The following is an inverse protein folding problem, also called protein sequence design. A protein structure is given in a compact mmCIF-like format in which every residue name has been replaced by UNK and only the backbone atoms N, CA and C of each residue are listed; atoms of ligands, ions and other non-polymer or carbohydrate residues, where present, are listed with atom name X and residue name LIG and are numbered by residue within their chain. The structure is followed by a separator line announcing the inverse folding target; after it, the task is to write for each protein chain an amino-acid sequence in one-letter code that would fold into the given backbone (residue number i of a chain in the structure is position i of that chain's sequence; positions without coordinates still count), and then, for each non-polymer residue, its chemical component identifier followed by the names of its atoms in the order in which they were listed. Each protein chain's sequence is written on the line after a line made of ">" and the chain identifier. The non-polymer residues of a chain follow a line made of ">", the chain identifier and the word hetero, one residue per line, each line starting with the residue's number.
data_IF_850414012377
#
_entry.id   IF_850414012377
#
_cell.length_a   1.000
_cell.length_b   1.000
_cell.length_c   1.000
_cell.angle_alpha   90.00
_cell.angle_beta   90.00
_cell.angle_gamma   90.00
#
_symmetry.space_group_name_H-M   'P 1'
#
loop_
_entity.id
_entity.type
_entity.pdbx_description
1 polymer ?
#
# COMPACT_ATOMS: atom_id res chain seq x y z
N UNK A 1 13.74 -30.87 -27.69
CA UNK A 1 13.62 -29.25 -27.16
C UNK A 1 14.75 -28.65 -26.57
N UNK A 2 15.74 -27.70 -27.12
CA UNK A 2 17.40 -27.15 -27.00
C UNK A 2 16.77 -26.22 -25.49
N UNK A 3 17.17 -26.84 -24.55
CA UNK A 3 17.63 -26.04 -23.20
C UNK A 3 18.04 -24.96 -23.81
N UNK A 4 17.72 -23.54 -22.95
CA UNK A 4 17.99 -22.32 -23.32
C UNK A 4 19.20 -22.03 -22.74
N UNK A 5 20.08 -21.18 -23.19
CA UNK A 5 20.91 -20.95 -22.18
C UNK A 5 20.95 -19.50 -21.23
N UNK A 6 21.62 -19.94 -19.88
CA UNK A 6 20.90 -18.93 -19.09
C UNK A 6 21.16 -17.19 -19.17
N UNK A 7 22.10 -17.23 -20.13
CA UNK A 7 22.01 -15.43 -20.98
C UNK A 7 20.67 -15.11 -21.49
N UNK A 8 20.18 -16.65 -22.41
CA UNK A 8 19.18 -16.51 -23.16
C UNK A 8 17.69 -16.21 -22.41
N UNK A 9 17.83 -16.58 -21.50
CA UNK A 9 16.63 -16.77 -20.46
C UNK A 9 16.56 -15.53 -19.39
N UNK A 10 18.05 -15.21 -19.32
CA UNK A 10 18.03 -13.83 -18.99
C UNK A 10 17.76 -12.48 -19.73
N UNK A 11 18.13 -12.68 -21.06
CA UNK A 11 17.42 -11.75 -21.82
C UNK A 11 16.15 -11.44 -22.20
N UNK A 12 15.60 -12.80 -22.38
CA UNK A 12 14.06 -13.04 -22.17
C UNK A 12 13.61 -12.43 -21.07
N UNK A 13 13.86 -12.96 -20.42
CA UNK A 13 13.34 -12.43 -18.90
C UNK A 13 13.32 -10.57 -19.10
N UNK A 14 14.67 -10.02 -19.15
CA UNK A 14 14.79 -8.54 -19.45
C UNK A 14 13.20 -8.07 -20.43
N UNK A 15 13.44 -8.62 -21.76
CA UNK A 15 12.61 -7.80 -22.78
C UNK A 15 10.97 -8.50 -22.01
N UNK A 16 10.80 -8.86 -21.20
CA UNK A 16 9.38 -9.47 -20.65
C UNK A 16 9.29 -7.94 -19.95
N UNK A 17 10.44 -7.72 -18.74
CA UNK A 17 10.38 -6.67 -18.33
C UNK A 17 9.72 -5.17 -18.76
N UNK A 18 11.13 -4.73 -19.51
CA UNK A 18 11.19 -3.69 -20.56
C UNK A 18 9.78 -3.64 -21.12
N UNK A 19 8.88 -4.45 -21.99
CA UNK A 19 7.86 -4.61 -22.21
C UNK A 19 6.21 -4.25 -21.16
N UNK A 20 7.00 -4.76 -19.99
CA UNK A 20 5.76 -4.58 -18.86
C UNK A 20 5.80 -2.85 -18.54
N UNK A 21 6.76 -2.64 -18.42
CA UNK A 21 7.52 -1.52 -18.18
C UNK A 21 6.81 -0.38 -19.10
N UNK A 22 6.81 -0.64 -20.29
CA UNK A 22 6.37 0.31 -21.45
C UNK A 22 4.90 0.41 -21.22
N UNK A 23 4.21 -0.89 -21.38
CA UNK A 23 3.03 -1.12 -20.92
C UNK A 23 2.13 0.07 -19.57
N UNK A 24 2.56 -0.05 -18.90
CA UNK A 24 2.27 0.52 -17.16
C UNK A 24 3.08 2.39 -17.65
N UNK A 25 3.70 2.57 -18.28
CA UNK A 25 4.07 3.97 -18.94
C UNK A 25 3.01 4.51 -19.23
N UNK A 26 2.87 3.95 -20.84
CA UNK A 26 1.70 4.43 -21.54
C UNK A 26 0.33 4.30 -20.85
N UNK A 27 0.10 3.16 -19.53
CA UNK A 27 -1.36 3.73 -18.69
C UNK A 27 -1.22 4.61 -17.68
N UNK A 28 -0.45 5.45 -17.31
CA UNK A 28 0.26 5.76 -16.78
C UNK A 28 0.05 7.36 -17.25
N UNK A 29 0.77 7.71 -17.99
CA UNK A 29 0.37 8.48 -19.36
C UNK A 29 -0.92 8.85 -19.83
N UNK A 30 -1.54 7.78 -20.18
CA UNK A 30 -3.32 8.07 -20.15
C UNK A 30 -3.74 8.63 -19.32
N UNK A 31 -3.58 8.09 -17.88
CA UNK A 31 -4.05 8.18 -17.02
C UNK A 31 -4.21 9.83 -16.57
N UNK A 32 -2.52 10.20 -16.49
CA UNK A 32 -2.18 11.95 -16.10
C UNK A 32 -2.83 13.03 -17.25
N UNK A 33 -3.06 12.46 -18.56
CA UNK A 33 -4.02 13.04 -19.78
C UNK A 33 -5.26 13.24 -18.92
N UNK A 34 -6.23 12.18 -18.98
CA UNK A 34 -6.96 11.81 -18.43
C UNK A 34 -7.89 12.87 -17.19
N UNK A 35 -6.58 12.61 -15.93
CA UNK A 35 -7.05 14.23 -15.08
C UNK A 35 -6.86 15.03 -15.53
N UNK A 36 -5.93 15.82 -16.33
CA UNK A 36 -5.59 16.80 -16.70
C UNK A 36 -6.79 17.25 -17.39
N UNK A 37 -7.44 16.56 -18.19
CA UNK A 37 -8.40 16.63 -19.34
C UNK A 37 -9.77 17.23 -18.18
N UNK A 38 -10.26 16.21 -17.10
CA UNK A 38 -10.93 16.45 -15.85
C UNK A 38 -10.64 17.76 -15.05
N UNK A 39 -9.54 17.97 -14.80
CA UNK A 39 -9.18 19.09 -14.47
C UNK A 39 -10.14 20.30 -14.94
N UNK A 40 -9.55 20.59 -15.93
CA UNK A 40 -9.83 21.85 -17.68
C UNK A 40 -11.04 21.65 -17.61
N UNK A 41 -12.01 20.57 -18.09
CA UNK A 41 -13.06 20.66 -18.14
C UNK A 41 -14.23 20.79 -16.88
N UNK A 42 -13.78 21.18 -15.73
CA UNK A 42 -14.53 20.79 -14.53
C UNK A 42 -15.10 19.52 -14.26
N UNK A 43 -14.81 18.40 -14.80
CA UNK A 43 -15.43 17.45 -14.20
C UNK A 43 -15.77 16.73 -13.40
N UNK A 44 -14.95 17.63 -12.09
CA UNK A 44 -15.12 16.99 -10.30
C UNK A 44 -16.55 17.92 -10.17
N UNK A 45 -17.36 17.45 -9.58
CA UNK A 45 -18.35 17.71 -8.89
C UNK A 45 -18.00 18.71 -7.24
N UNK A 46 -18.35 19.48 -7.31
CA UNK A 46 -17.98 19.99 -5.50
C UNK A 46 -18.61 19.19 -4.48
N UNK A 47 -18.31 19.51 -3.20
CA UNK A 47 -19.33 19.09 -2.09
C UNK A 47 -20.91 19.23 -2.12
N UNK A 48 -21.37 20.27 -2.69
CA UNK A 48 -22.21 20.71 -2.26
C UNK A 48 -23.25 19.56 -3.48
N UNK A 49 -22.37 20.07 -4.96
CA UNK A 49 -23.66 19.08 -5.90
C UNK A 49 -23.67 17.89 -5.73
N UNK A 50 -22.99 17.30 -5.52
CA UNK A 50 -22.43 15.57 -4.94
C UNK A 50 -24.18 15.76 -4.41
N UNK A 51 -23.95 16.69 -2.58
CA UNK A 51 -24.99 16.67 -2.17
C UNK A 51 -26.47 16.51 -2.76
N UNK A 52 -26.02 17.48 -3.71
CA UNK A 52 -27.49 18.15 -4.50
C UNK A 52 -27.96 16.85 -4.78
N UNK A 53 -27.30 15.49 -5.32
CA UNK A 53 -27.72 14.50 -6.64
C UNK A 53 -26.98 15.08 -7.74
N UNK A 54 -26.26 15.72 -8.22
CA UNK A 54 -26.14 16.17 -9.53
C UNK A 54 -25.58 15.04 -9.90
N UNK A 55 -25.95 14.40 -11.17
CA UNK A 55 -25.25 13.17 -11.83
C UNK A 55 -23.85 13.69 -12.38
N UNK A 56 -22.98 12.13 -12.20
CA UNK A 56 -21.86 12.40 -12.58
C UNK A 56 -21.55 13.04 -14.29
N UNK A 57 -20.56 13.99 -13.84
CA UNK A 57 -19.96 14.43 -15.25
C UNK A 57 -19.21 13.96 -16.20
N UNK A 58 -18.78 12.74 -16.15
CA UNK A 58 -18.15 11.71 -16.91
C UNK A 58 -19.16 11.09 -17.61
N UNK A 59 -19.97 10.22 -16.98
CA UNK A 59 -20.85 9.50 -17.31
C UNK A 59 -22.37 9.35 -17.53
N UNK A 60 -22.68 10.68 -17.16
CA UNK A 60 -24.18 11.04 -17.03
C UNK A 60 -25.10 10.64 -15.80
N UNK A 61 -24.63 9.16 -15.20
CA UNK A 61 -25.24 8.62 -13.68
C UNK A 61 -25.10 9.23 -12.49
N UNK A 62 -26.05 9.19 -11.81
CA UNK A 62 -26.24 9.39 -10.13
C UNK A 62 -25.04 8.90 -9.60
N UNK A 63 -24.47 9.63 -9.02
CA UNK A 63 -23.21 9.39 -8.15
C UNK A 63 -23.84 8.63 -6.63
N UNK A 64 -25.02 8.89 -6.19
CA UNK A 64 -25.64 8.25 -5.18
C UNK A 64 -27.44 8.06 -6.32
N UNK A 65 -27.87 6.78 -5.87
CA UNK A 65 -29.04 6.65 -6.71
C UNK A 65 -29.67 6.30 -5.69
N UNK A 66 -29.60 6.54 -4.43
CA UNK A 66 -30.67 6.10 -3.21
C UNK A 66 -31.20 4.60 -3.31
N UNK A 67 -30.62 3.53 -3.76
CA UNK A 67 -31.23 2.49 -4.27
C UNK A 67 -30.52 1.51 -2.90
N UNK A 68 -29.71 1.67 -2.35
CA UNK A 68 -28.73 1.01 -1.42
C UNK A 68 -27.61 0.59 -2.08
N UNK A 69 -26.64 -0.57 -1.12
CA UNK A 69 -25.69 -1.20 -1.60
C UNK A 69 -26.63 -2.49 -2.36
N UNK A 70 -24.99 -3.34 -3.48
CA UNK A 70 -25.27 -4.41 -3.98
C UNK A 70 -25.23 -5.47 -2.06
N UNK A 71 -26.27 -6.12 -2.28
CA UNK A 71 -25.82 -7.08 -0.93
C UNK A 71 -25.11 -8.30 -1.67
N UNK A 72 -23.70 -8.54 -0.58
CA UNK A 72 -23.12 -9.69 -0.83
C UNK A 72 -23.39 -10.82 -1.84
N UNK A 73 -22.30 -11.03 -3.15
CA UNK A 73 -22.57 -11.72 -3.97
C UNK A 73 -23.73 -13.50 -3.93
N UNK A 74 -22.95 -13.66 -2.72
CA UNK A 74 -23.42 -14.82 -1.84
C UNK A 74 -24.93 -14.85 -1.18
N UNK A 75 -25.49 -13.49 -0.73
CA UNK A 75 -27.00 -13.40 -0.33
C UNK A 75 -27.73 -12.67 -1.31
N UNK A 76 -27.39 -12.69 -2.37
CA UNK A 76 -28.40 -12.08 -3.50
C UNK A 76 -29.15 -13.24 -3.60
N UNK A 77 -30.38 -12.62 -3.35
CA UNK A 77 -31.82 -13.35 -4.55
C UNK A 77 -31.65 -13.34 -5.84
N UNK A 78 -32.20 -14.37 -6.67
CA UNK A 78 -32.08 -14.47 -8.31
C UNK A 78 -32.52 -13.21 -8.36
N UNK A 79 -33.49 -12.39 -7.94
CA UNK A 79 -33.93 -11.32 -8.54
C UNK A 79 -33.27 -10.09 -8.70
N UNK A 80 -32.15 -9.59 -7.42
CA UNK A 80 -31.22 -9.15 -7.77
C UNK A 80 -29.83 -9.26 -8.22
N UNK A 81 -29.66 -10.77 -8.29
CA UNK A 81 -28.59 -11.34 -9.19
C UNK A 81 -28.71 -11.02 -10.82
N UNK A 82 -30.00 -10.66 -11.27
CA UNK A 82 -30.35 -10.60 -12.57
C UNK A 82 -30.20 -9.08 -12.86
N UNK A 83 -30.39 -8.53 -11.70
CA UNK A 83 -30.35 -7.05 -11.65
C UNK A 83 -28.70 -6.60 -11.74
N UNK A 84 -27.77 -7.67 -10.70
CA UNK A 84 -26.81 -6.92 -11.10
C UNK A 84 -25.92 -7.45 -12.46
N UNK A 85 -26.21 -8.56 -12.64
CA UNK A 85 -25.40 -8.88 -13.80
C UNK A 85 -25.87 -8.16 -15.03
N UNK A 86 -27.58 -7.73 -15.35
CA UNK A 86 -27.32 -6.69 -16.01
C UNK A 86 -26.52 -5.30 -16.78
N UNK A 87 -26.58 -5.08 -14.94
CA UNK A 87 -25.78 -3.53 -14.57
C UNK A 87 -24.55 -3.94 -14.94
N UNK A 88 -23.52 -5.00 -14.77
CA UNK A 88 -22.09 -5.10 -14.97
C UNK A 88 -22.09 -5.55 -16.37
N UNK A 89 -22.95 -6.09 -17.06
CA UNK A 89 -23.01 -6.17 -18.39
C UNK A 89 -23.12 -5.02 -19.27
N UNK A 90 -24.12 -4.12 -18.87
CA UNK A 90 -23.83 -2.58 -19.39
C UNK A 90 -22.74 -1.63 -18.88
N UNK A 91 -22.43 -2.10 -17.72
CA UNK A 91 -21.16 -1.01 -17.06
C UNK A 91 -19.86 -2.40 -18.56
N UNK A 92 -19.57 -3.15 -18.42
CA UNK A 92 -18.88 -3.71 -19.51
C UNK A 92 -18.71 -3.38 -20.88
N UNK A 93 -19.91 -2.92 -21.38
CA UNK A 93 -20.49 -2.54 -23.12
C UNK A 93 -19.69 -1.60 -23.25
N UNK A 94 -20.33 -0.53 -21.82
CA UNK A 94 -19.70 1.12 -21.86
C UNK A 94 -18.31 1.29 -22.11
N UNK A 95 -17.52 0.44 -21.11
CA UNK A 95 -15.87 1.04 -20.42
C UNK A 95 -15.30 -0.59 -20.83
N UNK A 96 -15.43 -1.33 -22.31
CA UNK A 96 -14.52 -2.50 -22.12
C UNK A 96 -13.16 -1.66 -22.28
N UNK A 97 -13.29 -0.86 -23.22
CA UNK A 97 -11.78 0.12 -23.70
C UNK A 97 -11.34 1.05 -22.73
N UNK A 98 -11.92 0.99 -21.51
CA UNK A 98 -11.34 2.24 -20.13
C UNK A 98 -10.27 1.52 -20.28
N UNK A 99 -10.02 -0.10 -19.18
CA UNK A 99 -8.49 -0.32 -18.72
C UNK A 99 -8.68 -0.06 -17.44
N UNK A 100 -9.91 0.14 -16.77
CA UNK A 100 -9.95 0.96 -15.73
C UNK A 100 -10.82 -0.07 -14.28
N UNK A 101 -10.07 0.71 -13.00
CA UNK A 101 -11.02 -0.02 -11.89
C UNK A 101 -12.66 0.74 -12.32
N UNK A 102 -13.71 -0.47 -11.53
CA UNK A 102 -14.93 0.38 -11.03
C UNK A 102 -14.65 0.88 -9.46
N UNK A 103 -15.66 1.93 -9.47
CA UNK A 103 -15.96 2.24 -7.97
C UNK A 103 -17.36 2.35 -8.05
N UNK A 104 -18.09 2.57 -7.02
CA UNK A 104 -19.40 2.76 -6.35
C UNK A 104 -18.80 3.70 -5.05
N UNK A 105 -20.48 4.35 -4.53
CA UNK A 105 -19.93 4.92 -2.87
C UNK A 105 -21.33 3.72 -2.15
N UNK A 106 -20.86 3.93 -1.08
CA UNK A 106 -21.67 3.15 -0.19
C UNK A 106 -23.58 3.51 -0.31
N UNK A 107 -24.36 2.96 -0.23
CA UNK A 107 -25.64 3.28 -0.28
C UNK A 107 -26.30 3.28 -2.22
N UNK A 108 -25.53 3.22 -2.95
CA UNK A 108 -25.28 3.19 -4.10
C UNK A 108 -25.29 1.91 -5.25
N UNK A 109 -26.04 1.81 -5.89
CA UNK A 109 -26.15 0.32 -7.26
C UNK A 109 -25.69 0.91 -7.87
N UNK A 110 -25.48 2.06 -8.52
CA UNK A 110 -24.51 2.55 -9.60
C UNK A 110 -23.14 2.46 -10.00
N UNK A 111 -22.57 1.90 -10.76
CA UNK A 111 -20.93 1.74 -10.78
C UNK A 111 -20.53 2.45 -11.75
N UNK A 112 -19.52 3.29 -11.07
CA UNK A 112 -18.93 4.35 -11.62
C UNK A 112 -16.96 3.68 -12.71
N UNK A 113 -17.00 3.94 -13.98
CA UNK A 113 -15.66 3.77 -14.13
C UNK A 113 -14.54 5.29 -13.51
N UNK A 114 -13.39 4.06 -13.38
CA UNK A 114 -12.12 5.36 -13.07
C UNK A 114 -11.37 6.04 -13.46
N UNK A 115 -11.26 5.53 -15.45
CA UNK A 115 -11.14 6.32 -16.32
C UNK A 115 -11.96 6.84 -16.46
N UNK A 116 -13.06 7.12 -16.69
CA UNK A 116 -14.13 8.31 -17.04
C UNK A 116 -14.80 8.70 -15.89
N UNK A 117 -14.93 8.27 -15.11
CA UNK A 117 -15.55 9.15 -13.90
C UNK A 117 -14.71 9.48 -12.65
N UNK A 118 -14.38 11.25 -12.64
CA UNK A 118 -13.41 11.21 -11.20
C UNK A 118 -14.14 11.06 -10.39
N UNK A 119 -13.17 10.55 -8.83
CA UNK A 119 -13.96 10.07 -7.43
C UNK A 119 -14.56 11.15 -6.88
N UNK A 120 -15.92 10.63 -6.28
CA UNK A 120 -16.37 11.74 -5.53
C UNK A 120 -15.68 12.73 -4.57
N UNK A 121 -16.07 14.16 -4.05
CA UNK A 121 -15.94 15.36 -3.55
C UNK A 121 -15.82 14.35 -2.39
N UNK A 122 -14.97 15.06 -1.32
CA UNK A 122 -14.64 14.55 0.04
C UNK A 122 -15.71 16.33 0.85
N UNK A 123 -16.25 15.97 1.63
CA UNK A 123 -16.73 17.17 2.64
C UNK A 123 -15.56 17.23 3.39
N UNK A 124 -15.72 18.81 3.81
CA UNK A 124 -14.62 19.35 4.07
C UNK A 124 -13.99 18.58 5.47
N UNK A 125 -14.89 18.32 6.09
CA UNK A 125 -15.03 17.65 7.43
C UNK A 125 -13.93 16.59 7.49
N UNK A 126 -14.17 15.78 6.33
CA UNK A 126 -13.24 14.32 6.06
C UNK A 126 -12.12 15.07 5.67
N UNK A 127 -11.89 16.12 4.63
CA UNK A 127 -10.09 16.31 4.10
C UNK A 127 -9.92 17.20 5.51
N UNK A 128 -10.12 17.72 7.04
CA UNK A 128 -9.78 18.11 7.96
C UNK A 128 -9.26 16.71 8.81
N UNK A 129 -10.04 15.65 8.89
CA UNK A 129 -9.74 14.52 9.55
C UNK A 129 -8.91 13.73 8.68
N UNK A 130 -8.65 13.65 7.39
CA UNK A 130 -7.70 13.35 6.62
C UNK A 130 -6.00 14.09 7.03
N UNK A 131 -6.38 15.29 7.07
CA UNK A 131 -5.17 16.20 7.21
C UNK A 131 -4.46 15.80 8.67
N UNK A 132 -5.63 16.06 9.80
CA UNK A 132 -5.16 15.89 10.76
C UNK A 132 -4.23 14.11 10.96
N UNK A 133 -4.83 13.09 10.66
CA UNK A 133 -4.43 11.87 10.63
C UNK A 133 -2.98 12.31 9.62
N UNK A 134 -2.54 12.72 8.91
CA UNK A 134 -1.42 12.61 8.04
C UNK A 134 -0.34 13.61 8.89
N UNK A 135 -1.14 14.74 10.10
CA UNK A 135 0.07 15.37 10.65
C UNK A 135 0.24 14.80 11.66
N UNK A 136 -0.31 13.69 11.96
CA UNK A 136 0.43 12.61 13.37
C UNK A 136 1.61 11.77 12.64
N UNK A 137 1.79 11.68 11.74
CA UNK A 137 2.21 10.74 10.98
C UNK A 137 3.67 11.55 11.05
N UNK A 138 4.81 11.34 11.73
CA UNK A 138 6.30 11.70 11.82
C UNK A 138 6.76 11.37 10.12
N UNK A 139 7.66 12.06 9.98
CA UNK A 139 9.05 11.66 9.09
C UNK A 139 9.20 9.72 9.35
N UNK A 140 9.43 9.48 8.48
CA UNK A 140 9.76 7.84 8.90
C UNK A 140 11.42 8.27 9.24
N UNK A 141 12.04 7.67 9.85
CA UNK A 141 13.33 7.21 10.83
C UNK A 141 14.20 7.11 9.45
N UNK A 142 15.13 8.17 9.03
CA UNK A 142 16.21 7.67 7.96
C UNK A 142 16.62 6.37 8.14
N UNK A 143 16.81 6.15 9.28
CA UNK A 143 17.72 4.59 9.92
C UNK A 143 16.22 3.35 9.22
N UNK A 144 15.02 3.61 9.04
CA UNK A 144 13.96 2.91 8.49
C UNK A 144 14.12 2.95 6.95
N UNK A 145 14.77 3.81 6.44
CA UNK A 145 15.00 3.88 4.67
C UNK A 145 15.39 2.83 4.31
N UNK A 146 15.80 2.27 3.07
CA UNK A 146 16.42 1.83 1.93
C UNK A 146 16.73 2.46 0.82
N UNK A 147 17.54 2.45 0.35
CA UNK A 147 18.42 3.16 -1.16
C UNK A 147 17.55 1.80 -2.20
N UNK A 148 17.06 2.32 -2.99
CA UNK A 148 16.75 1.75 -4.25
C UNK A 148 17.05 2.25 -5.64
N UNK A 149 17.85 1.12 -6.53
CA UNK A 149 17.79 2.05 -7.48
C UNK A 149 17.02 1.17 -8.44
N UNK A 150 16.97 2.01 -9.51
CA UNK A 150 15.57 2.04 -10.49
C UNK A 150 16.53 2.38 -11.81
N UNK A 151 15.89 1.05 -13.00
CA UNK A 151 16.20 1.61 -13.85
C UNK A 151 14.75 1.93 -15.01
N UNK A 152 14.65 2.96 -15.75
CA UNK A 152 13.89 3.69 -16.36
C UNK A 152 13.92 2.83 -17.62
N UNK A 153 12.97 2.66 -18.52
CA UNK A 153 12.10 2.74 -19.64
C UNK A 153 13.01 3.82 -20.35
N UNK A 154 13.30 4.90 -20.44
CA UNK A 154 14.43 5.56 -21.08
C UNK A 154 16.06 5.15 -20.60
N UNK A 155 15.89 4.53 -19.90
CA UNK A 155 17.43 3.75 -19.62
C UNK A 155 18.23 4.62 -18.53
N UNK A 156 17.81 5.78 -18.10
CA UNK A 156 17.97 6.79 -17.35
C UNK A 156 17.92 5.31 -15.67
N UNK A 157 18.88 5.53 -14.98
CA UNK A 157 19.00 5.30 -13.50
C UNK A 157 18.60 6.32 -12.73
N UNK A 158 17.68 5.76 -11.32
CA UNK A 158 17.69 6.80 -10.50
C UNK A 158 17.49 6.27 -9.64
N UNK A 159 17.52 6.98 -7.90
CA UNK A 159 17.59 6.65 -6.82
C UNK A 159 16.33 7.01 -6.48
N UNK A 160 15.62 6.23 -5.46
CA UNK A 160 14.70 6.43 -4.04
C UNK A 160 14.50 5.87 -3.29
N UNK A 161 14.13 6.29 -1.86
CA UNK A 161 13.99 5.15 -0.84
C UNK A 161 12.48 4.57 -0.73
N UNK A 162 12.71 3.63 -0.07
CA UNK A 162 11.09 3.19 0.80
C UNK A 162 11.69 2.33 1.84
N UNK A 163 11.09 2.16 2.58
CA UNK A 163 11.15 1.52 4.00
C UNK A 163 11.70 0.17 4.11
N UNK A 164 12.72 -0.10 4.87
CA UNK A 164 13.38 -1.14 4.64
C UNK A 164 12.85 -2.50 4.77
N UNK A 165 11.84 -3.13 5.45
CA UNK A 165 10.65 -3.83 5.02
C UNK A 165 10.04 -4.58 4.30
N UNK A 166 10.53 -3.26 3.05
CA UNK A 166 10.01 -3.76 1.50
C UNK A 166 11.29 -4.97 0.65
N UNK A 167 10.72 -5.68 0.24
CA UNK A 167 11.66 -6.64 -0.29
C UNK A 167 12.02 -6.58 -1.55
N UNK A 168 10.94 -5.79 -2.01
CA UNK A 168 10.97 -5.29 -3.35
C UNK A 168 10.45 -3.84 -3.01
N UNK A 169 10.29 -3.20 -4.81
CA UNK A 169 9.96 -2.17 -4.62
C UNK A 169 8.63 -2.26 -5.48
N UNK A 170 7.69 -1.56 -4.58
CA UNK A 170 6.09 -1.66 -5.20
C UNK A 170 5.20 -0.57 -6.57
N UNK A 171 6.27 0.81 -7.09
CA UNK A 171 5.82 1.18 -8.28
C UNK A 171 6.27 0.73 -9.76
N UNK A 172 5.46 0.82 -10.39
CA UNK A 172 5.14 0.10 -11.68
C UNK A 172 5.67 1.33 -12.86
N UNK A 173 5.69 2.71 -11.96
CA UNK A 173 6.11 3.63 -12.52
C UNK A 173 6.60 5.15 -11.69
N UNK A 174 7.10 5.85 -12.45
CA UNK A 174 8.44 7.26 -12.01
C UNK A 174 8.54 8.09 -12.58
N UNK A 175 8.35 9.44 -12.11
CA UNK A 175 8.69 10.38 -12.79
C UNK A 175 10.53 10.73 -13.05
N UNK A 176 10.79 10.86 -14.29
CA UNK A 176 12.59 10.90 -14.42
C UNK A 176 12.87 12.05 -14.36
N UNK A 177 13.57 12.16 -13.49
CA UNK A 177 14.27 13.98 -13.26
C UNK A 177 15.25 14.31 -14.47
N UNK A 178 15.75 13.27 -15.71
CA UNK A 178 16.12 13.76 -16.58
C UNK A 178 15.68 13.99 -17.75
N UNK A 179 14.95 13.38 -18.03
CA UNK A 179 13.33 13.70 -19.12
C UNK A 179 12.29 14.45 -18.60
N UNK A 180 12.22 14.61 -17.42
CA UNK A 180 10.60 15.15 -17.00
C UNK A 180 9.16 14.93 -17.66
N UNK A 181 9.08 13.37 -17.65
CA UNK A 181 8.32 12.55 -18.27
C UNK A 181 7.81 11.31 -17.31
N UNK A 182 6.88 10.83 -17.25
CA UNK A 182 6.21 9.46 -16.49
C UNK A 182 6.82 8.59 -17.10
N UNK A 183 8.01 7.72 -16.59
CA UNK A 183 8.81 6.35 -16.95
C UNK A 183 8.25 5.22 -16.51
N UNK A 184 7.94 4.31 -16.79
CA UNK A 184 8.46 2.23 -16.65
C UNK A 184 9.62 2.00 -15.88
N UNK A 185 9.29 1.61 -14.82
CA UNK A 185 10.57 0.78 -14.62
C UNK A 185 10.52 -0.20 -14.58
N UNK A 186 11.89 -0.77 -15.15
CA UNK A 186 12.29 -2.08 -15.75
C UNK A 186 12.70 -2.76 -14.84
N UNK A 187 13.98 -1.91 -14.22
CA UNK A 187 14.48 -3.28 -13.30
C UNK A 187 14.60 -2.08 -11.49
N UNK A 188 14.84 -3.11 -10.39
CA UNK A 188 14.58 -2.26 -9.34
C UNK A 188 16.15 -3.38 -8.55
N UNK A 189 16.61 -2.86 -8.16
CA UNK A 189 18.09 -3.04 -7.41
C UNK A 189 17.75 -2.30 -6.02
N UNK A 190 17.86 -3.09 -4.53
CA UNK A 190 18.06 -2.44 -3.45
C UNK A 190 19.56 -2.32 -3.46
N UNK A 191 19.84 -1.30 -2.78
CA UNK A 191 21.35 -0.81 -2.40
C UNK A 191 21.70 -1.43 -1.23
N UNK A 192 23.22 -1.63 -1.18
CA UNK A 192 23.07 -2.10 0.29
C UNK A 192 23.07 -0.78 1.35
N UNK A 193 22.76 -1.31 2.98
CA UNK A 193 22.50 0.18 3.88
C UNK A 193 23.69 0.91 3.46
N UNK A 194 23.57 2.39 3.00
CA UNK A 194 24.58 3.30 3.72
C UNK A 194 25.33 2.98 4.93
N UNK A 195 26.35 3.87 5.41
CA UNK A 195 26.93 4.19 6.61
C UNK A 195 26.47 4.31 7.24
N UNK A 196 25.79 5.95 7.15
CA UNK A 196 24.68 5.69 7.91
C UNK A 196 22.89 5.26 8.80
N UNK A 197 22.42 4.40 8.07
CA UNK A 197 21.95 3.71 8.03
C UNK A 197 22.62 2.51 9.22
N UNK A 198 23.81 1.86 8.49
CA UNK A 198 24.32 1.09 9.75
C UNK A 198 24.97 1.50 11.19
N UNK A 199 25.35 2.82 11.22
CA UNK A 199 25.37 3.49 12.24
C UNK A 199 23.86 3.62 13.07
N UNK A 200 23.46 3.91 13.01
CA UNK A 200 21.77 3.99 13.17
C UNK A 200 21.16 2.58 13.67
N UNK A 201 21.20 1.62 13.16
CA UNK A 201 21.33 0.19 13.30
C UNK A 201 21.87 -0.12 14.16
N UNK A 202 22.76 0.02 14.11
CA UNK A 202 24.04 -0.53 15.06
C UNK A 202 23.68 0.09 16.91
N UNK A 203 23.20 1.69 16.83
CA UNK A 203 23.10 2.48 17.86
C UNK A 203 21.72 1.70 18.70
N UNK A 204 20.92 1.21 17.76
CA UNK A 204 19.64 0.32 18.11
C UNK A 204 19.66 -1.22 18.55
N UNK A 205 20.31 -1.81 17.71
CA UNK A 205 20.39 -2.94 18.12
C UNK A 205 21.44 -2.62 19.31
N UNK A 206 22.34 -1.62 19.77
CA UNK A 206 23.36 -2.27 21.17
C UNK A 206 22.41 -1.54 21.98
N UNK A 207 21.35 -0.18 21.76
CA UNK A 207 20.12 -0.31 23.21
C UNK A 207 19.48 -1.33 23.57
N UNK A 208 18.80 -1.75 22.20
CA UNK A 208 18.19 -3.65 23.00
C UNK A 208 18.75 -4.25 23.01
N UNK A 209 19.96 -4.72 22.76
CA UNK A 209 20.93 -5.44 23.52
C UNK A 209 20.95 -5.05 25.46
N UNK A 210 21.20 -3.98 25.65
CA UNK A 210 21.49 -3.32 27.04
C UNK A 210 19.68 -3.42 27.64
N UNK A 211 18.99 -3.48 26.70
CA UNK A 211 17.20 -3.40 27.82
C UNK A 211 17.59 -5.08 28.01
N UNK A 212 17.76 -6.05 27.05
CA UNK A 212 17.50 -7.63 26.98
C UNK A 212 18.74 -7.79 28.05
N UNK A 213 19.41 -7.06 28.21
CA UNK A 213 20.64 -7.45 29.43
C UNK A 213 20.26 -6.74 30.91
N UNK A 214 19.76 -5.81 30.77
CA UNK A 214 19.27 -5.54 31.61
C UNK A 214 17.85 -6.10 32.84
N UNK A 215 17.24 -6.41 31.49
CA UNK A 215 15.63 -7.50 31.81
C UNK A 215 16.12 -8.97 32.40
N UNK A 216 17.23 -9.24 31.85
CA UNK A 216 18.04 -10.28 32.04
C UNK A 216 18.35 -10.52 33.70
N UNK A 217 18.97 -9.69 33.77
CA UNK A 217 19.40 -9.45 35.23
C UNK A 217 18.65 -9.20 36.32
N UNK A 218 17.58 -8.08 35.83
CA UNK A 218 16.26 -8.39 36.88
C UNK A 218 15.48 -9.85 37.03
N UNK A 219 15.92 -10.91 36.06
CA UNK A 219 15.19 -12.00 36.17
C UNK A 219 15.94 -12.96 36.78
N UNK A 220 17.22 -12.65 37.10
CA UNK A 220 18.23 -13.66 37.40
C UNK A 220 18.19 -12.74 39.16
N UNK A 221 18.34 -11.67 39.21
CA UNK A 221 17.99 -11.39 40.54
C UNK A 221 16.05 -12.03 41.45
N UNK A 222 15.48 -11.96 40.70
CA UNK A 222 14.13 -12.97 40.81
C UNK A 222 14.28 -14.09 41.61
N UNK A 223 14.86 -14.89 40.44
CA UNK A 223 15.33 -16.23 40.68
C UNK A 223 16.14 -16.45 41.75
N UNK A 224 17.02 -15.98 41.93
CA UNK A 224 17.97 -16.05 43.06
C UNK A 224 17.37 -15.77 44.12
N UNK A 225 16.10 -14.86 44.51
CA UNK A 225 15.57 -14.36 45.56
C UNK A 225 14.09 -15.49 46.13
N UNK A 226 13.87 -16.14 45.11
CA UNK A 226 13.35 -17.31 45.01
C UNK A 226 14.14 -18.31 45.50
N UNK A 227 15.06 -18.61 44.83
CA UNK A 227 15.93 -19.71 45.73
C UNK A 227 16.39 -19.47 47.12
N UNK A 228 16.49 -18.62 47.40
CA UNK A 228 16.88 -17.97 48.75
C UNK A 228 15.52 -18.30 49.66
N UNK A 229 14.37 -18.26 49.15
CA UNK A 229 13.20 -18.37 49.83
C UNK A 229 12.91 -19.97 49.97
N UNK A 230 13.15 -20.37 49.08
CA UNK A 230 13.05 -22.10 48.75
C UNK A 230 14.02 -22.85 50.01
N UNK A 231 15.56 -22.49 50.25
CA UNK A 231 16.39 -22.90 51.27
C UNK A 231 15.73 -22.59 52.91
N UNK A 232 15.01 -21.48 52.69
CA UNK A 232 14.68 -21.23 54.18
C UNK A 232 14.00 -22.04 54.15
N UNK A 233 12.49 -22.17 53.57
CA UNK A 233 11.15 -22.70 53.92
C UNK A 233 11.83 -24.71 54.37
N UNK A 234 12.91 -25.03 53.11
CA UNK A 234 13.29 -26.58 53.26
C UNK A 234 13.84 -26.52 54.82
N UNK A 235 14.80 -25.21 55.43
CA UNK A 235 15.48 -25.47 56.35
C UNK A 235 14.44 -25.42 57.54
N UNK A 236 13.23 -24.32 57.78
CA UNK A 236 11.99 -24.62 58.75
C UNK A 236 11.49 -25.75 59.03
N UNK A 237 11.32 -26.29 57.29
CA UNK A 237 10.45 -27.79 57.40
C UNK A 237 11.42 -29.05 58.09
N UNK A 238 12.62 -29.26 57.88
CA UNK A 238 13.58 -29.98 58.71
C UNK A 238 13.74 -29.54 60.08
N UNK A 239 13.24 -28.57 60.64
CA UNK A 239 13.57 -28.33 62.17
C UNK A 239 12.32 -28.65 62.49
N UNK A 240 11.40 -28.50 61.94
CA UNK A 240 10.14 -28.97 62.72
C UNK A 240 10.04 -30.55 62.71
N UNK A 241 10.58 -31.30 62.06
CA UNK A 241 10.64 -32.64 62.01
C UNK A 241 11.72 -33.10 63.53
N UNK A 242 12.65 -32.50 63.46
CA UNK A 242 13.79 -32.72 64.86
C UNK A 242 12.92 -32.30 65.76
N UNK A 243 11.69 -31.82 66.09
CA UNK A 243 10.84 -31.78 67.03
C UNK A 243 9.76 -32.72 67.44
N UNK A 244 9.65 -33.52 66.57
CA UNK A 244 8.73 -35.26 66.86
C UNK A 244 9.61 -36.24 67.44
#
# INVERSE_FOLDING_TARGET
>A
MVKLTEEEKARRALNRRRKAALKAEQDAIRRAERQREWEKNGSYLTWEEFVAGVPCRGCGLPVSDGRGSWPALLKMDDTQREEYERAEADFRQRHADCRSHRWSIEGSKTAHCGFCCPPPPLSQEHLAAIAAAFARIGRPDPAELATWQLTLTCDHVIEKVQHHSHTYWSGSVTDCPDCKQIRGIVTTEKLPPDSAHRITEQRRMTDELNKARAEHERLQKKADSALRRMNKLENQLADLDKVQ
#
